data_IF_154162099227
#
_entry.id   IF_154162099227
#
_cell.length_a   1.000
_cell.length_b   1.000
_cell.length_c   1.000
_cell.angle_alpha   90.00
_cell.angle_beta   90.00
_cell.angle_gamma   90.00
#
_symmetry.space_group_name_H-M   'P 1'
#
loop_
_entity.id
_entity.type
_entity.pdbx_description
1 polymer ?
#
# COMPACT_ATOMS: atom_id res chain seq x y z
N UNK A 1 44.08 -40.50 1.71
CA UNK A 1 44.63 -40.71 0.31
C UNK A 1 43.08 -40.26 -0.87
N UNK A 2 43.23 -40.10 -1.67
CA UNK A 2 44.15 -38.68 -1.78
C UNK A 2 43.73 -37.17 -1.17
N UNK A 3 44.29 -36.45 -1.70
CA UNK A 3 44.07 -34.90 -0.82
C UNK A 3 43.89 -33.93 -2.34
N UNK A 4 43.30 -33.20 -2.32
CA UNK A 4 42.89 -31.68 -2.93
C UNK A 4 42.38 -30.72 -2.25
N UNK A 5 43.50 -29.46 -1.71
CA UNK A 5 43.38 -28.69 -1.36
C UNK A 5 43.45 -27.93 -2.36
N UNK A 6 42.96 -26.39 -2.75
CA UNK A 6 42.80 -25.21 -1.82
C UNK A 6 41.22 -24.23 -2.11
N UNK A 7 41.01 -23.69 -1.41
CA UNK A 7 41.16 -23.04 0.23
C UNK A 7 39.73 -22.14 0.55
N UNK A 8 39.88 -21.85 2.15
CA UNK A 8 39.25 -20.43 2.32
C UNK A 8 38.02 -21.09 2.97
N UNK A 9 37.78 -20.63 4.37
CA UNK A 9 36.41 -20.74 4.68
C UNK A 9 34.92 -20.09 4.03
N UNK A 10 33.95 -20.84 4.44
CA UNK A 10 33.56 -21.80 5.54
C UNK A 10 32.31 -22.57 5.56
N UNK A 11 32.19 -23.35 6.54
CA UNK A 11 31.05 -24.47 6.34
C UNK A 11 29.63 -23.39 6.71
N UNK A 12 28.80 -23.53 5.83
CA UNK A 12 27.63 -23.50 6.44
C UNK A 12 27.07 -25.22 6.38
N UNK A 13 27.15 -25.72 7.33
CA UNK A 13 26.36 -26.65 7.74
C UNK A 13 25.11 -26.60 9.07
N UNK A 14 24.24 -26.13 9.11
CA UNK A 14 22.90 -26.59 10.04
C UNK A 14 22.02 -26.94 9.35
N UNK A 15 21.51 -27.94 8.35
CA UNK A 15 20.56 -28.56 8.28
C UNK A 15 20.02 -29.30 9.43
N UNK A 16 18.70 -28.61 9.88
CA UNK A 16 18.40 -29.04 10.92
C UNK A 16 18.06 -30.20 11.59
N UNK A 17 18.63 -30.45 13.05
CA UNK A 17 18.89 -31.88 13.52
C UNK A 17 18.65 -31.64 14.87
N UNK A 18 17.00 -31.65 15.57
CA UNK A 18 16.07 -32.00 16.31
C UNK A 18 15.01 -32.38 16.19
N UNK A 19 14.02 -33.24 17.30
CA UNK A 19 12.82 -33.69 16.69
C UNK A 19 12.18 -33.02 18.10
N UNK A 20 11.71 -31.89 17.81
CA UNK A 20 10.11 -31.02 18.90
C UNK A 20 9.45 -30.55 17.98
N UNK A 21 8.02 -31.02 18.63
CA UNK A 21 6.86 -30.55 17.83
C UNK A 21 6.75 -29.23 18.80
N UNK A 22 7.57 -27.55 18.31
CA UNK A 22 7.30 -26.45 18.75
C UNK A 22 7.84 -25.31 17.50
N UNK A 23 6.78 -25.07 15.99
CA UNK A 23 7.36 -24.30 15.66
C UNK A 23 8.49 -23.68 15.05
N UNK A 24 8.59 -24.41 13.89
CA UNK A 24 9.92 -23.50 13.31
C UNK A 24 9.09 -22.21 12.81
N UNK A 25 9.21 -21.23 13.25
CA UNK A 25 8.21 -19.83 12.67
C UNK A 25 9.13 -19.33 11.94
N UNK A 26 9.56 -19.00 10.70
CA UNK A 26 10.34 -18.40 9.83
C UNK A 26 10.28 -16.79 10.03
N UNK A 27 11.62 -16.18 10.77
CA UNK A 27 11.54 -15.06 11.31
C UNK A 27 12.06 -14.44 10.54
N UNK A 28 10.84 -13.44 9.65
CA UNK A 28 10.64 -12.03 9.81
C UNK A 28 11.00 -11.18 10.57
N UNK A 29 12.19 -10.97 10.15
CA UNK A 29 12.92 -9.65 11.17
C UNK A 29 12.47 -8.54 11.00
N UNK A 30 10.89 -8.26 10.77
CA UNK A 30 10.48 -7.15 10.59
C UNK A 30 10.46 -6.03 12.16
N UNK A 31 11.64 -6.24 11.84
CA UNK A 31 12.30 -4.72 13.21
C UNK A 31 11.69 -3.77 12.96
N UNK A 32 10.06 -3.70 13.75
CA UNK A 32 9.32 -2.35 13.98
C UNK A 32 8.60 -2.97 15.16
N UNK A 33 8.88 -3.31 16.36
CA UNK A 33 7.90 -3.79 17.38
C UNK A 33 7.97 -2.55 18.37
N UNK A 34 7.65 -1.55 17.88
CA UNK A 34 7.55 -0.15 18.20
C UNK A 34 6.07 -0.01 18.59
N UNK A 35 6.09 -0.39 19.92
CA UNK A 35 3.85 -0.25 20.10
C UNK A 35 3.34 1.08 20.21
N UNK A 36 2.49 0.96 18.90
CA UNK A 36 1.15 2.01 18.95
C UNK A 36 1.50 3.42 18.73
N UNK A 37 2.47 4.30 19.44
CA UNK A 37 2.21 5.96 19.40
C UNK A 37 2.90 6.17 18.27
N UNK A 38 4.24 5.51 17.61
CA UNK A 38 5.34 6.05 17.03
C UNK A 38 4.79 6.26 15.32
N UNK A 39 3.75 5.34 15.44
CA UNK A 39 3.26 4.96 13.87
C UNK A 39 1.95 6.32 13.10
N UNK A 40 2.07 6.96 14.33
CA UNK A 40 0.51 7.92 13.73
C UNK A 40 0.80 8.87 12.77
N UNK A 41 2.47 9.43 12.65
CA UNK A 41 2.84 10.24 11.74
C UNK A 41 3.07 9.92 10.48
N UNK A 42 2.79 8.20 10.05
CA UNK A 42 3.16 7.91 8.85
C UNK A 42 1.24 7.73 8.74
N UNK A 43 0.43 7.80 9.19
CA UNK A 43 -1.03 8.06 8.80
C UNK A 43 -1.18 9.63 8.22
N UNK A 44 -0.64 10.90 9.09
CA UNK A 44 -1.01 12.14 9.41
C UNK A 44 0.08 12.87 7.84
N UNK A 45 1.18 11.97 7.73
CA UNK A 45 2.11 12.51 6.72
C UNK A 45 1.35 11.62 5.37
N UNK A 46 1.19 10.73 5.18
CA UNK A 46 0.21 10.00 3.95
C UNK A 46 -1.16 11.06 4.14
N UNK A 47 -2.06 11.17 4.47
CA UNK A 47 -3.00 12.56 4.08
C UNK A 47 -2.76 13.76 4.41
N UNK A 48 -1.70 14.02 4.56
CA UNK A 48 -1.02 15.30 3.98
C UNK A 48 -0.79 15.12 2.62
N UNK A 49 0.03 14.10 1.65
CA UNK A 49 0.28 14.11 0.25
C UNK A 49 -1.30 14.30 -0.41
N UNK A 50 -2.15 13.93 -0.29
CA UNK A 50 -3.15 14.62 -1.08
C UNK A 50 -3.31 15.52 -0.94
N UNK A 51 -2.83 16.57 -0.26
CA UNK A 51 -3.35 18.25 -0.47
C UNK A 51 -2.70 18.84 -1.47
N UNK A 52 -1.57 18.57 -1.89
CA UNK A 52 -1.18 19.11 -3.22
C UNK A 52 -1.49 18.46 -4.42
N UNK A 53 -2.09 17.29 -4.56
CA UNK A 53 -2.66 16.99 -5.77
C UNK A 53 -4.50 17.27 -5.49
N UNK A 54 -4.64 17.95 -4.90
CA UNK A 54 -6.23 18.44 -4.60
C UNK A 54 -6.23 20.16 -4.83
N UNK A 55 -5.28 20.60 -4.09
CA UNK A 55 -4.29 21.59 -4.45
C UNK A 55 -4.75 22.23 -5.93
N UNK A 56 -3.75 21.78 -6.40
CA UNK A 56 -3.58 21.31 -8.04
C UNK A 56 -5.07 21.02 -8.75
N UNK A 57 -5.68 20.67 -8.25
CA UNK A 57 -7.14 19.78 -9.44
C UNK A 57 -7.54 20.93 -8.93
N UNK A 58 -8.15 21.87 -7.73
CA UNK A 58 -8.85 23.21 -7.07
C UNK A 58 -8.59 24.22 -8.11
N UNK A 59 -7.37 24.48 -9.20
CA UNK A 59 -6.92 25.03 -9.61
C UNK A 59 -7.08 25.05 -11.02
N UNK A 60 -7.67 23.73 -11.63
CA UNK A 60 -7.52 22.73 -12.83
C UNK A 60 -8.92 22.92 -13.60
N UNK A 61 -9.92 22.44 -12.38
CA UNK A 61 -11.46 22.26 -12.38
C UNK A 61 -12.54 23.63 -12.83
N UNK A 62 -12.76 23.77 -13.60
CA UNK A 62 -13.12 24.87 -13.86
C UNK A 62 -14.58 25.23 -13.10
N UNK A 63 -15.38 23.99 -12.28
CA UNK A 63 -16.77 24.34 -11.62
C UNK A 63 -16.45 24.21 -10.23
N UNK A 64 -17.08 24.56 -9.43
CA UNK A 64 -17.34 24.94 -8.24
C UNK A 64 -17.42 23.11 -7.25
N UNK A 65 -16.83 22.51 -6.18
CA UNK A 65 -17.20 21.79 -5.99
C UNK A 65 -18.71 21.71 -4.76
N UNK A 66 -19.55 20.40 -4.98
CA UNK A 66 -20.91 20.45 -4.39
C UNK A 66 -19.87 19.73 -3.04
N UNK A 67 -20.51 20.82 -2.01
CA UNK A 67 -20.08 20.54 -0.23
C UNK A 67 -21.55 19.23 -0.09
N UNK A 68 -21.98 19.42 -0.34
CA UNK A 68 -23.43 18.28 -0.19
C UNK A 68 -23.45 17.31 -1.14
N UNK A 69 -22.31 16.97 -1.64
CA UNK A 69 -22.72 15.84 -3.33
C UNK A 69 -22.47 14.31 -2.25
N UNK A 70 -22.27 13.83 -1.31
CA UNK A 70 -22.30 13.25 -0.35
C UNK A 70 -24.17 12.48 -0.05
N UNK A 71 -24.73 13.65 0.03
CA UNK A 71 -26.18 13.87 0.25
C UNK A 71 -26.76 13.64 -1.09
N UNK A 72 -26.47 14.46 -2.05
CA UNK A 72 -27.24 14.11 -3.35
C UNK A 72 -27.02 12.94 -4.01
N UNK A 73 -25.47 12.03 -3.94
CA UNK A 73 -25.13 10.65 -4.43
C UNK A 73 -24.59 9.64 -3.29
N UNK A 74 -25.62 9.23 -2.13
CA UNK A 74 -25.31 8.47 -1.01
C UNK A 74 -24.73 7.26 -1.59
N UNK A 75 -25.23 6.62 -2.37
CA UNK A 75 -25.05 5.07 -3.38
C UNK A 75 -23.79 5.59 -3.99
N UNK A 76 -23.47 6.65 -4.54
CA UNK A 76 -21.88 6.78 -5.02
C UNK A 76 -20.76 6.76 -4.22
N UNK A 77 -21.31 7.61 -3.02
CA UNK A 77 -20.38 8.16 -2.30
C UNK A 77 -19.48 6.66 -1.01
N UNK A 78 -21.02 6.24 -0.89
CA UNK A 78 -20.85 4.65 -0.23
C UNK A 78 -19.85 3.88 -0.96
N UNK A 79 -20.09 3.45 -2.32
CA UNK A 79 -19.80 2.72 -2.97
C UNK A 79 -17.53 3.75 -3.22
N UNK A 80 -17.40 4.31 -3.61
CA UNK A 80 -16.47 5.23 -4.52
C UNK A 80 -15.11 5.32 -2.71
N UNK A 81 -15.81 6.16 -1.66
CA UNK A 81 -15.42 6.30 -0.37
C UNK A 81 -14.88 5.15 0.35
N UNK A 82 -15.67 4.04 0.49
CA UNK A 82 -16.14 3.23 1.73
C UNK A 82 -16.11 1.82 1.29
N UNK A 83 -16.70 1.36 0.22
CA UNK A 83 -16.97 -0.35 -0.19
C UNK A 83 -15.70 -0.20 -1.57
N UNK A 84 -15.59 0.07 -2.16
CA UNK A 84 -14.80 -0.50 -2.83
C UNK A 84 -13.29 -0.33 -2.64
N UNK A 85 -12.71 1.22 -2.16
CA UNK A 85 -11.77 1.16 -1.28
C UNK A 85 -11.47 0.12 -0.11
N UNK A 86 -11.95 -0.55 0.42
CA UNK A 86 -12.21 -1.51 1.49
C UNK A 86 -12.04 -3.01 0.94
N UNK A 87 -12.63 -3.06 -0.07
CA UNK A 87 -11.97 -4.35 -0.54
C UNK A 87 -10.69 -4.30 -1.40
N UNK A 88 -10.36 -3.05 -2.34
CA UNK A 88 -9.04 -3.19 -2.49
C UNK A 88 -8.05 -3.35 -1.84
N UNK A 89 -7.68 -2.14 -0.73
CA UNK A 89 -7.36 -2.21 0.37
C UNK A 89 -7.08 -3.75 1.47
N UNK A 90 -8.14 -4.45 1.24
CA UNK A 90 -8.26 -5.87 1.80
C UNK A 90 -7.39 -6.77 1.00
N UNK A 91 -7.56 -6.92 -0.24
CA UNK A 91 -7.12 -7.72 -1.26
C UNK A 91 -5.86 -7.29 -1.85
N UNK A 92 -5.50 -6.20 -1.74
CA UNK A 92 -4.32 -5.71 -2.21
C UNK A 92 -3.30 -5.90 -1.07
N UNK A 93 -3.31 -4.58 -0.22
CA UNK A 93 -2.47 -4.73 1.15
C UNK A 93 -2.61 -5.94 2.40
N UNK A 94 -4.18 -6.61 2.58
CA UNK A 94 -4.41 -7.35 3.37
C UNK A 94 -3.67 -8.72 2.72
N UNK A 95 -4.02 -9.17 1.42
CA UNK A 95 -3.51 -10.72 0.97
C UNK A 95 -2.16 -10.38 -0.07
N UNK A 96 -2.27 -9.36 -1.25
CA UNK A 96 -1.08 -9.36 -1.95
C UNK A 96 0.17 -9.02 -1.78
N UNK A 97 0.53 -7.98 -1.02
CA UNK A 97 1.77 -7.09 -0.72
C UNK A 97 2.20 -7.95 0.33
N UNK A 98 1.92 -8.38 1.42
CA UNK A 98 1.84 -9.44 2.68
C UNK A 98 2.56 -11.16 1.56
N UNK A 99 1.88 -11.43 0.49
CA UNK A 99 2.09 -12.70 -0.37
C UNK A 99 3.36 -12.28 -1.21
N UNK A 100 3.73 -10.76 -1.92
CA UNK A 100 4.71 -10.44 -2.61
C UNK A 100 5.92 -10.39 -1.24
N UNK A 101 6.05 -9.90 -0.43
CA UNK A 101 6.96 -9.88 0.53
C UNK A 101 7.85 -11.22 1.12
N UNK A 102 6.74 -12.06 0.91
CA UNK A 102 7.56 -13.23 1.02
C UNK A 102 8.66 -13.81 0.15
N UNK A 103 8.54 -13.12 -1.42
CA UNK A 103 9.85 -14.00 -2.35
C UNK A 103 10.50 -12.26 -2.57
N UNK A 104 9.95 -11.41 -2.12
CA UNK A 104 10.92 -9.71 -2.88
C UNK A 104 11.17 -9.13 -1.90
N UNK A 105 12.20 -9.38 -1.05
CA UNK A 105 12.53 -8.64 0.29
C UNK A 105 13.51 -7.34 0.43
N UNK A 106 13.64 -6.83 -1.38
CA UNK A 106 14.33 -5.35 -1.58
C UNK A 106 13.55 -4.53 -1.23
N UNK A 107 13.95 -3.55 -1.03
CA UNK A 107 14.05 -1.85 -0.53
C UNK A 107 14.50 -0.85 -1.42
N UNK A 108 13.51 0.09 -1.83
CA UNK A 108 14.52 1.48 -2.34
C UNK A 108 13.63 2.24 -1.50
N UNK A 109 14.70 3.51 -1.38
CA UNK A 109 14.33 4.95 -0.44
C UNK A 109 13.51 4.22 0.59
N UNK A 110 13.24 3.10 1.28
CA UNK A 110 12.04 3.08 1.91
C UNK A 110 10.75 2.73 1.72
N UNK A 111 10.92 1.92 0.31
CA UNK A 111 9.62 1.70 -0.09
C UNK A 111 10.54 -0.05 -0.16
N UNK A 112 9.84 -0.62 0.20
CA UNK A 112 9.69 -2.46 -0.57
C UNK A 112 9.05 -2.42 -1.97
N UNK A 113 9.87 -3.43 -2.16
CA UNK A 113 9.65 -4.27 -4.09
C UNK A 113 8.42 -4.88 -3.46
N UNK A 114 8.06 -5.31 -2.38
CA UNK A 114 6.14 -5.72 -2.61
C UNK A 114 5.18 -4.66 -3.01
N UNK A 115 5.59 -3.74 -2.16
CA UNK A 115 4.75 -2.57 -2.34
C UNK A 115 4.58 -2.00 -3.91
N UNK A 116 5.87 -2.06 -4.32
CA UNK A 116 5.81 -1.63 -5.82
C UNK A 116 5.17 -2.22 -6.66
N UNK A 117 5.83 -3.49 -6.75
CA UNK A 117 5.07 -4.54 -7.32
C UNK A 117 3.39 -4.33 -7.48
N UNK A 118 2.80 -4.39 -6.00
CA UNK A 118 1.53 -4.59 -5.73
C UNK A 118 0.63 -2.77 -6.33
N UNK A 119 1.61 -2.22 -6.74
CA UNK A 119 1.35 -0.64 -6.59
C UNK A 119 1.06 -0.93 -8.05
N UNK A 120 1.95 -1.34 -8.72
CA UNK A 120 1.57 -1.86 -10.83
C UNK A 120 0.99 -2.28 -10.70
N UNK A 121 0.59 -3.29 -10.26
CA UNK A 121 -0.46 -4.38 -10.71
C UNK A 121 -1.82 -3.74 -10.06
N UNK A 122 -2.16 -3.28 -8.93
CA UNK A 122 -2.93 -2.27 -8.93
C UNK A 122 -3.66 -1.36 -10.10
N UNK A 123 -2.68 -0.23 -10.17
CA UNK A 123 -2.73 0.67 -11.42
C UNK A 123 -2.48 -0.16 -12.96
N UNK A 124 -2.74 -0.91 -12.99
CA UNK A 124 -2.59 -2.25 -14.45
C UNK A 124 -4.40 -2.38 -14.46
N UNK A 125 -4.61 -2.70 -13.30
CA UNK A 125 -6.06 -3.26 -13.05
C UNK A 125 -7.26 -2.01 -13.38
N UNK A 126 -6.63 -0.89 -13.17
CA UNK A 126 -7.24 0.47 -13.35
C UNK A 126 -7.76 0.42 -14.72
N UNK A 127 -6.07 0.13 -15.49
CA UNK A 127 -6.36 0.55 -16.94
C UNK A 127 -7.70 -0.32 -18.22
N UNK A 128 -8.45 -1.08 -16.91
CA UNK A 128 -9.64 -1.84 -17.80
C UNK A 128 -10.96 -0.95 -17.50
N UNK A 129 -10.89 -0.07 -16.67
CA UNK A 129 -11.75 0.79 -16.19
C UNK A 129 -11.59 2.15 -16.59
N UNK A 130 -10.79 2.68 -17.16
CA UNK A 130 -10.44 4.21 -16.57
C UNK A 130 -9.33 4.47 -17.54
N UNK A 131 -9.19 5.51 -18.15
CA UNK A 131 -8.31 6.08 -19.17
C UNK A 131 -7.20 5.97 -19.15
N UNK A 132 -6.03 5.84 -19.89
CA UNK A 132 -4.56 5.66 -19.49
C UNK A 132 -3.69 6.36 -17.95
N UNK A 133 -4.27 7.62 -18.54
CA UNK A 133 -3.51 8.55 -17.83
C UNK A 133 -3.95 8.81 -16.23
N UNK A 134 -5.56 8.21 -16.19
CA UNK A 134 -5.54 8.25 -14.77
C UNK A 134 -5.53 6.76 -14.07
N UNK A 135 -5.26 5.80 -14.40
CA UNK A 135 -4.69 4.51 -14.09
C UNK A 135 -3.29 4.43 -14.36
N UNK A 136 -2.45 5.09 -14.92
CA UNK A 136 -1.36 5.72 -14.40
C UNK A 136 -1.19 6.28 -13.11
N UNK A 137 -2.08 7.32 -12.62
CA UNK A 137 -2.00 8.07 -11.47
C UNK A 137 -2.45 7.74 -10.48
N UNK A 138 -2.85 6.76 -10.21
CA UNK A 138 -3.30 5.98 -8.98
C UNK A 138 -1.72 4.96 -9.14
N UNK A 139 -1.03 4.93 -9.69
CA UNK A 139 0.35 4.17 -8.93
C UNK A 139 0.73 4.87 -7.86
N UNK A 140 0.85 6.54 -7.48
CA UNK A 140 1.64 6.86 -6.97
C UNK A 140 0.65 6.85 -5.62
N UNK A 141 -0.52 7.34 -5.12
CA UNK A 141 -1.39 7.27 -4.33
C UNK A 141 -1.49 5.52 -3.91
N UNK A 142 -1.57 4.49 -4.91
CA UNK A 142 -1.08 3.41 -4.18
C UNK A 142 0.15 2.85 -3.42
N UNK A 143 1.26 3.14 -3.60
CA UNK A 143 2.12 3.63 -3.23
C UNK A 143 2.36 3.82 -1.87
N UNK A 144 1.79 5.02 -1.53
CA UNK A 144 1.40 5.40 -0.60
C UNK A 144 0.85 4.56 0.88
N UNK A 145 -0.34 4.09 0.16
CA UNK A 145 -1.02 3.20 0.67
C UNK A 145 -0.75 1.95 1.47
N UNK A 146 0.43 1.09 0.67
CA UNK A 146 1.28 0.08 0.80
C UNK A 146 2.29 0.25 2.07
N UNK A 147 2.84 1.97 1.71
CA UNK A 147 4.01 1.84 2.62
C UNK A 147 3.38 2.42 3.68
N UNK A 148 2.33 3.09 4.12
CA UNK A 148 1.32 2.75 5.31
C UNK A 148 1.17 1.57 5.82
N UNK A 149 0.63 0.33 5.07
CA UNK A 149 0.38 -0.90 5.43
C UNK A 149 2.15 -1.38 5.51
N UNK A 150 2.91 -1.21 5.20
CA UNK A 150 4.13 -1.77 5.76
C UNK A 150 4.82 -1.05 6.84
N UNK A 151 4.28 0.35 7.50
CA UNK A 151 4.70 0.87 8.80
C UNK A 151 3.36 0.17 9.60
N UNK A 152 2.48 0.04 9.63
CA UNK A 152 1.53 -0.64 10.46
C UNK A 152 1.40 -1.84 11.00
N UNK A 153 1.76 -2.26 9.39
CA UNK A 153 1.40 -3.92 9.76
C UNK A 153 -0.15 -4.41 9.33
N UNK A 154 -1.21 -3.37 9.02
CA UNK A 154 -2.62 -3.39 8.90
C UNK A 154 -3.06 -3.09 7.27
N UNK A 155 -3.93 -3.63 6.80
CA UNK A 155 -4.48 -2.58 5.63
C UNK A 155 -5.69 -1.32 6.26
N UNK A 156 -5.98 -1.74 7.49
CA UNK A 156 -6.93 -0.76 8.12
C UNK A 156 -6.45 0.45 7.53
N UNK A 157 -5.72 1.25 8.32
CA UNK A 157 -4.68 2.28 7.94
C UNK A 157 -4.35 2.89 6.89
N UNK A 158 -4.25 2.13 5.55
CA UNK A 158 -4.27 2.16 4.58
C UNK A 158 -5.75 2.72 3.86
N UNK A 159 -6.47 1.78 4.05
CA UNK A 159 -7.79 1.96 3.75
C UNK A 159 -8.26 3.20 4.43
N UNK A 160 -8.12 3.82 5.64
CA UNK A 160 -8.34 5.52 5.86
C UNK A 160 -7.91 6.17 4.96
N UNK A 161 -6.40 6.11 4.51
CA UNK A 161 -5.55 6.94 3.26
C UNK A 161 -6.72 7.02 2.07
N UNK A 162 -6.99 5.80 1.55
CA UNK A 162 -7.60 5.48 0.66
C UNK A 162 -9.23 6.34 0.67
N UNK A 163 -9.64 6.32 1.35
CA UNK A 163 -11.12 7.03 1.87
C UNK A 163 -10.74 8.13 1.89
N UNK A 164 -9.83 8.99 2.50
CA UNK A 164 -9.53 9.90 2.70
C UNK A 164 -8.67 10.58 0.98
N UNK A 165 -8.25 10.20 0.20
CA UNK A 165 -7.74 10.21 -0.99
C UNK A 165 -9.09 9.90 -1.73
N UNK A 166 -10.21 9.35 -1.99
CA UNK A 166 -11.40 9.54 -2.88
C UNK A 166 -11.93 10.59 -2.39
N UNK A 167 -12.49 10.77 -1.16
CA UNK A 167 -13.19 11.44 -0.74
C UNK A 167 -13.23 12.90 -1.15
N UNK A 168 -11.84 13.53 -1.15
CA UNK A 168 -11.25 14.71 -1.44
C UNK A 168 -11.63 14.71 -3.37
N UNK A 169 -11.04 13.75 -3.65
CA UNK A 169 -11.39 13.29 -4.89
C UNK A 169 -12.90 13.81 -6.24
N UNK A 170 -13.30 12.73 -5.30
CA UNK A 170 -14.54 12.92 -6.14
C UNK A 170 -15.52 14.47 -5.19
N UNK A 171 -14.86 14.56 -4.23
CA UNK A 171 -15.63 15.80 -3.70
C UNK A 171 -15.21 17.55 -4.81
N UNK A 172 -13.82 17.37 -5.05
CA UNK A 172 -13.57 18.21 -6.26
C UNK A 172 -14.20 18.00 -7.64
N UNK A 173 -14.04 16.88 -7.89
CA UNK A 173 -14.65 16.22 -9.26
C UNK A 173 -16.55 16.56 -9.37
N UNK A 174 -17.19 16.98 -8.22
CA UNK A 174 -18.68 16.27 -7.88
C UNK A 174 -19.30 17.60 -8.85
N UNK A 175 -19.18 18.85 -9.14
CA UNK A 175 -19.28 20.26 -9.58
C UNK A 175 -18.99 19.40 -11.38
N UNK A 176 -18.31 18.65 -11.93
CA UNK A 176 -18.15 18.17 -12.88
C UNK A 176 -19.31 17.50 -14.09
N UNK A 177 -20.63 17.54 -13.63
CA UNK A 177 -21.71 17.02 -13.88
C UNK A 177 -22.69 17.50 -15.63
#
# INVERSE_FOLDING_TARGET
>A
MQVLFLEGHAIVRDACRAPSLSTCTTGYNLGMTGRGRGKRWALWAAMGLALPVWVGLWFRLPQPPDPLWPAHAPGMALRTVLFFPFLEEWIFRGRLQPWLAQSFSGQWYGLGAANVLTSLLFAALHGFTHPPAAAAAVFLPSLVFGWVRDRTGSFLPAFVVHAWYNLGYFWLTSGMR
#
